data_IF_854473371533
#
_entry.id   IF_854473371533
#
_cell.length_a   1.000
_cell.length_b   1.000
_cell.length_c   1.000
_cell.angle_alpha   90.00
_cell.angle_beta   90.00
_cell.angle_gamma   90.00
#
_symmetry.space_group_name_H-M   'P 1'
#
loop_
_entity.id
_entity.type
_entity.pdbx_description
1 polymer ?
#
# COMPACT_ATOMS: atom_id res chain seq x y z
N UNK A 1 -3.81 20.80 4.66
CA UNK A 1 -5.43 20.53 5.14
C UNK A 1 -5.98 20.78 3.48
N UNK A 2 -5.34 21.51 2.45
CA UNK A 2 -6.13 21.71 0.96
C UNK A 2 -6.35 19.98 0.31
N UNK A 3 -5.19 19.82 0.34
CA UNK A 3 -5.14 18.14 -0.40
C UNK A 3 -6.25 17.31 0.46
N UNK A 4 -6.14 17.18 1.57
CA UNK A 4 -7.09 16.38 2.30
C UNK A 4 -8.41 16.96 1.90
N UNK A 5 -8.62 18.48 2.07
CA UNK A 5 -10.08 18.49 1.62
C UNK A 5 -10.67 18.05 0.53
N UNK A 6 -9.62 18.08 -0.65
CA UNK A 6 -10.09 17.61 -2.40
C UNK A 6 -9.81 15.75 -2.17
N UNK A 7 -9.14 15.60 -1.35
CA UNK A 7 -9.15 13.69 -1.23
C UNK A 7 -10.41 13.13 -0.48
N UNK A 8 -11.26 14.13 0.50
CA UNK A 8 -12.31 14.11 1.52
C UNK A 8 -13.60 14.67 0.61
N UNK A 9 -14.11 14.81 -0.56
CA UNK A 9 -14.90 15.44 -1.75
C UNK A 9 -15.19 16.41 -0.90
N UNK A 10 -14.34 17.38 -0.51
CA UNK A 10 -14.52 18.67 -0.51
C UNK A 10 -14.75 19.28 1.08
N UNK A 11 -14.84 18.17 2.04
CA UNK A 11 -15.14 18.75 3.65
C UNK A 11 -13.80 18.19 4.34
N UNK A 12 -13.44 19.24 4.79
CA UNK A 12 -12.35 19.72 5.47
C UNK A 12 -12.05 18.20 6.78
N UNK A 13 -11.04 17.63 6.60
CA UNK A 13 -11.37 16.46 7.59
C UNK A 13 -10.73 16.94 9.09
N UNK A 14 -10.53 18.44 9.35
CA UNK A 14 -9.98 18.77 10.71
C UNK A 14 -11.37 19.19 11.19
N UNK A 15 -11.94 19.97 10.16
CA UNK A 15 -13.03 21.28 10.93
C UNK A 15 -14.62 20.48 10.81
N UNK A 16 -14.58 19.51 10.14
CA UNK A 16 -15.97 18.31 9.82
C UNK A 16 -16.34 19.59 8.52
N UNK A 17 -15.98 20.90 8.17
CA UNK A 17 -17.23 21.56 7.27
C UNK A 17 -16.49 21.37 6.06
N UNK A 18 -18.21 21.40 5.30
CA UNK A 18 -17.87 21.18 3.92
C UNK A 18 -17.66 22.92 3.54
N UNK A 19 -15.92 22.70 2.44
CA UNK A 19 -15.10 24.17 2.30
C UNK A 19 -15.76 24.04 0.53
N UNK A 20 -15.73 22.75 0.34
CA UNK A 20 -15.95 23.16 -1.57
C UNK A 20 -17.34 21.87 -1.85
N UNK A 21 -17.95 22.21 -2.94
CA UNK A 21 -18.86 20.90 -2.98
C UNK A 21 -18.55 19.72 -3.93
N UNK A 22 -19.02 18.86 -3.97
CA UNK A 22 -18.33 17.76 -5.16
C UNK A 22 -18.29 18.04 -6.34
N UNK A 23 -18.88 18.73 -6.87
CA UNK A 23 -18.58 19.38 -8.17
C UNK A 23 -17.51 19.92 -8.58
N UNK A 24 -17.13 21.24 -7.56
CA UNK A 24 -15.81 21.97 -7.70
C UNK A 24 -14.73 20.69 -7.59
N UNK A 25 -15.06 19.93 -6.83
CA UNK A 25 -13.60 18.89 -6.34
C UNK A 25 -13.75 17.90 -7.69
N UNK A 26 -14.47 17.75 -8.49
CA UNK A 26 -14.36 16.90 -9.56
C UNK A 26 -14.09 17.81 -10.73
N UNK A 27 -14.59 18.88 -10.85
CA UNK A 27 -13.88 19.41 -11.38
C UNK A 27 -12.93 19.87 -11.65
N UNK A 28 -12.01 20.19 -10.06
CA UNK A 28 -10.66 20.19 -9.67
C UNK A 28 -9.69 19.33 -10.00
N UNK A 29 -9.59 18.04 -9.88
CA UNK A 29 -9.09 17.03 -9.81
C UNK A 29 -8.32 16.65 -11.06
N UNK A 30 -9.10 16.64 -12.62
CA UNK A 30 -8.52 16.32 -13.72
C UNK A 30 -7.36 17.78 -14.27
N UNK A 31 -7.92 19.05 -13.48
CA UNK A 31 -7.12 20.02 -13.98
C UNK A 31 -5.80 19.95 -13.60
N UNK A 32 -5.83 19.79 -12.04
CA UNK A 32 -4.26 19.20 -10.95
C UNK A 32 -3.76 18.00 -11.55
N UNK A 33 -4.49 17.08 -12.38
CA UNK A 33 -3.77 15.85 -13.04
C UNK A 33 -3.07 16.33 -14.25
N UNK A 34 -3.78 16.80 -14.98
CA UNK A 34 -3.35 17.64 -16.45
C UNK A 34 -1.98 18.89 -16.86
N UNK A 35 -1.97 19.84 -15.36
CA UNK A 35 -1.75 20.65 -15.32
C UNK A 35 -0.73 21.46 -14.04
N UNK A 36 -1.05 20.47 -12.83
CA UNK A 36 -1.06 21.08 -11.53
C UNK A 36 0.62 21.52 -11.45
N UNK A 37 1.25 20.15 -11.75
CA UNK A 37 3.03 19.96 -12.27
C UNK A 37 3.68 20.87 -13.03
N UNK A 38 3.21 21.84 -13.91
CA UNK A 38 3.65 23.22 -14.85
C UNK A 38 4.21 21.46 -16.09
N UNK A 39 4.97 22.19 -16.97
CA UNK A 39 5.39 21.28 -17.77
C UNK A 39 5.83 19.78 -17.83
N UNK A 40 6.04 19.50 -16.53
CA UNK A 40 5.91 17.98 -16.33
C UNK A 40 5.03 17.54 -16.29
N UNK A 41 3.95 17.91 -16.01
CA UNK A 41 2.81 17.53 -15.68
C UNK A 41 2.13 16.10 -16.25
N UNK A 42 2.54 15.50 -17.47
CA UNK A 42 2.07 14.29 -18.67
C UNK A 42 3.49 13.59 -17.70
N UNK A 43 4.48 12.96 -17.55
CA UNK A 43 5.64 12.59 -17.39
C UNK A 43 5.01 12.36 -15.47
N UNK A 44 4.99 13.13 -14.90
CA UNK A 44 4.56 12.80 -13.64
C UNK A 44 3.24 12.15 -12.86
N UNK A 45 2.38 12.55 -14.03
CA UNK A 45 0.95 11.72 -14.01
C UNK A 45 1.38 10.40 -14.49
N UNK A 46 2.05 10.19 -15.72
CA UNK A 46 2.70 8.65 -16.04
C UNK A 46 3.45 7.99 -14.63
N UNK A 47 4.10 8.54 -14.14
CA UNK A 47 5.05 7.73 -12.94
C UNK A 47 4.50 7.90 -12.02
N UNK A 48 3.42 8.61 -11.63
CA UNK A 48 2.80 8.91 -9.80
C UNK A 48 1.30 8.43 -10.00
N UNK A 49 0.56 9.16 -11.15
CA UNK A 49 -0.75 8.78 -11.05
C UNK A 49 -1.41 9.50 -10.46
N UNK A 50 -1.12 10.68 -9.39
CA UNK A 50 -1.90 11.31 -9.07
C UNK A 50 -1.88 12.92 -9.22
N UNK A 51 -3.46 13.34 -9.15
CA UNK A 51 -3.54 15.08 -8.91
C UNK A 51 -2.47 16.02 -7.96
N UNK A 52 -1.83 16.14 -8.55
CA UNK A 52 -1.08 17.19 -7.73
C UNK A 52 -1.03 18.32 -8.69
N UNK A 53 0.27 19.66 -7.05
CA UNK A 53 -0.14 20.80 -7.50
C UNK A 53 1.02 21.13 -6.92
N UNK A 54 2.39 21.51 -7.94
CA UNK A 54 3.49 21.84 -7.66
C UNK A 54 3.61 23.97 -7.22
N UNK A 55 4.32 24.52 -6.59
CA UNK A 55 4.50 25.44 -6.29
C UNK A 55 5.79 25.80 -5.98
N UNK A 56 6.43 27.01 -6.78
CA UNK A 56 7.59 27.65 -6.56
C UNK A 56 8.63 28.25 -5.36
N UNK A 57 7.58 27.41 -4.53
CA UNK A 57 7.93 27.95 -3.15
C UNK A 57 8.87 26.61 -2.74
N UNK A 58 8.36 25.78 -3.22
CA UNK A 58 9.60 24.41 -2.93
C UNK A 58 8.41 23.31 -2.85
N UNK A 59 6.58 23.84 -2.53
CA UNK A 59 5.75 23.00 -2.08
C UNK A 59 4.56 22.23 -3.45
N UNK A 60 4.74 20.88 -2.84
CA UNK A 60 4.29 20.41 -4.00
C UNK A 60 2.89 19.33 -3.01
N UNK A 61 1.68 19.28 -3.20
CA UNK A 61 0.74 18.45 -2.88
C UNK A 61 -0.02 17.33 -3.55
N UNK A 62 -0.27 16.12 -3.07
CA UNK A 62 -1.11 15.06 -3.82
C UNK A 62 -2.49 15.04 -3.38
N UNK A 63 -3.04 14.47 -4.14
CA UNK A 63 -4.23 14.08 -3.64
C UNK A 63 -4.75 12.57 -4.46
N UNK A 64 -4.75 11.76 -3.14
CA UNK A 64 -5.70 10.17 -3.35
C UNK A 64 -6.60 10.06 -3.25
N UNK A 65 -7.59 10.45 -3.84
CA UNK A 65 -8.94 10.41 -3.99
C UNK A 65 -9.60 9.15 -2.53
N UNK A 66 -10.31 9.93 -1.91
CA UNK A 66 -11.14 9.38 -0.67
C UNK A 66 -10.25 8.37 0.29
N UNK A 67 -8.92 8.58 0.00
CA UNK A 67 -8.22 8.63 1.01
C UNK A 67 -7.32 9.58 1.68
N UNK A 68 -6.21 10.16 0.93
CA UNK A 68 -5.52 11.49 1.96
C UNK A 68 -4.85 12.07 1.00
N UNK A 69 -4.62 13.52 1.61
CA UNK A 69 -4.23 14.26 1.08
C UNK A 69 -2.55 14.33 1.54
N UNK A 70 -1.69 14.31 1.01
CA UNK A 70 -0.37 14.62 1.17
C UNK A 70 0.09 15.81 1.11
N UNK A 71 1.16 16.47 1.42
CA UNK A 71 1.80 17.93 1.37
C UNK A 71 3.55 17.64 1.54
N UNK A 72 4.06 17.76 0.72
CA UNK A 72 5.66 18.29 0.52
C UNK A 72 6.18 19.45 0.42
N UNK A 73 7.26 19.61 1.47
CA UNK A 73 7.83 20.88 1.34
C UNK A 73 9.45 20.66 1.16
N UNK A 74 10.02 21.39 -0.03
CA UNK A 74 11.41 20.77 -0.52
C UNK A 74 12.01 21.97 -1.15
N UNK A 75 12.45 23.25 -0.72
CA UNK A 75 12.64 24.41 -1.78
C UNK A 75 13.76 24.35 -2.80
N UNK A 76 14.62 23.68 -3.10
CA UNK A 76 15.27 22.81 -4.23
C UNK A 76 14.28 22.51 -5.38
N UNK A 77 14.22 23.16 -6.28
CA UNK A 77 13.45 23.27 -7.74
C UNK A 77 14.39 22.70 -8.92
N UNK A 78 13.82 21.79 -9.68
CA UNK A 78 14.15 21.40 -10.91
C UNK A 78 14.05 22.57 -11.96
N UNK A 79 14.54 22.24 -13.10
CA UNK A 79 14.35 23.66 -14.38
C UNK A 79 12.51 23.48 -14.94
N UNK A 80 11.45 22.65 -14.61
CA UNK A 80 10.28 23.03 -14.78
C UNK A 80 9.84 23.42 -13.75
N UNK A 81 10.40 24.24 -12.21
CA UNK A 81 10.29 24.40 -10.98
C UNK A 81 9.25 23.88 -9.71
N UNK A 82 9.47 22.64 -10.33
CA UNK A 82 9.48 21.91 -9.04
C UNK A 82 9.95 20.95 -8.64
N UNK A 83 9.52 20.83 -6.97
CA UNK A 83 10.46 20.67 -6.02
C UNK A 83 10.74 18.73 -6.20
N UNK A 84 12.24 18.82 -6.49
CA UNK A 84 13.30 17.66 -7.06
C UNK A 84 12.56 16.93 -5.98
N UNK A 85 12.54 16.82 -4.42
CA UNK A 85 12.91 16.12 -3.23
C UNK A 85 11.48 16.02 -3.42
N UNK A 86 10.27 17.02 -3.90
CA UNK A 86 9.38 16.51 -3.83
C UNK A 86 8.59 15.21 -4.55
N UNK A 87 9.04 15.69 -5.69
CA UNK A 87 8.82 14.31 -7.03
C UNK A 87 9.25 13.28 -6.66
N UNK A 88 10.55 12.76 -6.15
CA UNK A 88 11.58 11.80 -5.34
C UNK A 88 10.54 11.08 -4.66
N UNK A 89 10.17 12.13 -3.61
CA UNK A 89 9.17 11.22 -2.68
C UNK A 89 7.93 10.73 -3.14
N UNK A 90 7.24 11.09 -4.37
CA UNK A 90 5.80 11.39 -4.90
C UNK A 90 6.26 9.65 -5.55
N UNK A 91 7.17 9.85 -6.24
CA UNK A 91 7.36 8.63 -7.34
C UNK A 91 7.92 7.25 -5.69
N UNK A 92 8.67 7.88 -4.84
CA UNK A 92 8.64 6.44 -3.33
C UNK A 92 7.28 5.77 -3.16
N UNK A 93 6.42 6.96 -3.23
CA UNK A 93 5.33 6.72 -2.09
C UNK A 93 4.36 5.77 -2.90
N UNK A 94 4.21 6.11 -4.30
CA UNK A 94 3.41 5.27 -5.44
C UNK A 94 4.02 3.57 -5.63
N UNK A 95 5.76 3.76 -5.59
CA UNK A 95 6.33 2.47 -5.86
C UNK A 95 5.77 1.51 -4.52
N UNK A 96 5.64 2.05 -3.55
CA UNK A 96 5.64 1.40 -2.02
C UNK A 96 4.26 1.02 -1.87
N UNK A 97 3.07 2.24 -2.04
CA UNK A 97 1.80 2.08 -1.93
C UNK A 97 0.94 2.11 -3.26
N UNK A 98 -0.23 1.04 -3.35
CA UNK A 98 -1.38 0.65 -4.36
C UNK A 98 -2.30 2.68 -4.17
N UNK A 99 -1.67 3.69 -4.88
CA UNK A 99 -2.51 4.80 -4.83
C UNK A 99 -2.40 5.15 -6.17
N UNK A 100 -1.70 4.69 -7.12
CA UNK A 100 -1.90 5.13 -8.90
C UNK A 100 -3.11 5.00 -9.21
N UNK A 101 -3.86 6.12 -9.74
CA UNK A 101 -5.30 5.68 -10.39
C UNK A 101 -5.69 4.57 -11.33
N UNK A 102 -4.49 3.86 -11.49
CA UNK A 102 -4.85 3.29 -12.59
C UNK A 102 -4.33 1.68 -11.95
N UNK A 103 -3.42 1.43 -10.65
CA UNK A 103 -3.58 0.36 -9.64
C UNK A 103 -4.42 -0.54 -9.52
N UNK A 104 -5.69 -0.20 -9.61
CA UNK A 104 -6.89 -1.25 -10.05
C UNK A 104 -6.57 -2.29 -11.36
N UNK A 105 -5.70 -2.07 -12.32
CA UNK A 105 -5.61 -2.88 -13.67
C UNK A 105 -4.39 -3.58 -13.12
N UNK A 106 -3.65 -3.76 -12.47
CA UNK A 106 -2.38 -4.52 -12.26
C UNK A 106 -2.30 -5.34 -10.99
N UNK A 107 -2.39 -6.34 -10.89
CA UNK A 107 -1.83 -7.75 -10.24
C UNK A 107 -0.46 -7.08 -9.56
N UNK A 108 -0.30 -6.46 -8.82
CA UNK A 108 0.81 -6.14 -8.04
C UNK A 108 0.55 -6.55 -6.68
N UNK A 109 1.67 -7.79 -6.35
CA UNK A 109 1.76 -8.29 -5.20
C UNK A 109 2.86 -7.58 -3.82
N UNK A 110 3.50 -6.63 -4.97
CA UNK A 110 4.83 -6.14 -3.99
C UNK A 110 4.50 -4.87 -3.28
N UNK A 111 3.04 -4.11 -3.71
CA UNK A 111 2.84 -2.97 -2.76
C UNK A 111 1.29 -2.87 -1.93
N UNK A 112 1.70 -2.55 -0.83
CA UNK A 112 0.86 -2.39 0.17
C UNK A 112 -0.79 -1.67 -0.29
N UNK A 113 -2.03 -1.91 -0.06
CA UNK A 113 -2.85 -1.01 -0.27
C UNK A 113 -3.09 -0.64 1.21
N UNK A 114 -2.98 1.05 1.20
CA UNK A 114 -2.98 1.45 2.47
C UNK A 114 -4.98 1.94 2.40
N UNK A 115 -6.08 1.77 1.43
CA UNK A 115 -7.29 1.28 2.12
C UNK A 115 -7.49 -0.13 2.52
N UNK A 116 -6.99 -1.01 2.59
CA UNK A 116 -7.25 -1.80 3.45
C UNK A 116 -6.08 -1.89 4.83
N UNK A 117 -7.12 -2.04 6.09
CA UNK A 117 -6.62 -2.02 7.46
C UNK A 117 -5.21 -3.02 7.47
N UNK A 118 -4.03 -2.48 7.97
CA UNK A 118 -3.45 -3.64 8.49
C UNK A 118 -3.74 -4.53 9.00
N UNK A 119 -4.62 -5.10 10.20
CA UNK A 119 -4.87 -6.20 10.50
C UNK A 119 -5.55 -6.97 9.33
N UNK A 120 -6.55 -6.29 8.89
CA UNK A 120 -7.64 -7.33 7.21
C UNK A 120 -6.14 -7.97 6.39
N UNK A 121 -5.28 -6.63 5.98
CA UNK A 121 -4.08 -7.41 5.29
C UNK A 121 -3.25 -8.52 5.79
N UNK A 122 -2.58 -8.43 7.41
CA UNK A 122 -1.97 -9.23 8.24
C UNK A 122 -3.48 -10.84 8.17
N UNK A 123 -4.17 -10.62 8.08
CA UNK A 123 -5.49 -11.58 8.21
C UNK A 123 -5.36 -12.72 6.86
N UNK A 124 -5.23 -11.56 5.60
CA UNK A 124 -5.50 -12.04 4.47
C UNK A 124 -4.38 -13.03 3.54
N UNK A 125 -3.06 -11.92 4.29
CA UNK A 125 -1.60 -12.74 4.23
C UNK A 125 -1.55 -14.08 5.12
N UNK A 126 -2.14 -14.35 6.20
CA UNK A 126 -1.56 -15.53 7.08
C UNK A 126 -2.52 -16.60 6.51
N UNK A 127 -4.27 -16.08 6.12
CA UNK A 127 -4.77 -17.19 5.64
C UNK A 127 -4.48 -17.92 4.23
N UNK A 128 -3.55 -17.35 3.73
CA UNK A 128 -3.21 -17.40 2.24
C UNK A 128 -1.95 -18.61 2.80
N UNK A 129 -1.38 -18.23 3.15
CA UNK A 129 -0.21 -18.91 3.74
C UNK A 129 -0.42 -20.05 4.65
N UNK A 130 -1.30 -20.46 5.63
CA UNK A 130 -2.23 -21.20 5.94
C UNK A 130 -2.76 -22.00 5.09
N UNK A 131 -3.43 -21.70 4.42
CA UNK A 131 -4.00 -22.66 3.34
C UNK A 131 -3.10 -23.16 1.99
N UNK A 132 -2.35 -22.12 2.04
CA UNK A 132 -0.81 -23.37 1.02
C UNK A 132 -0.08 -24.04 1.99
N UNK A 133 0.12 -23.95 2.98
CA UNK A 133 0.62 -25.00 4.19
C UNK A 133 0.05 -26.19 4.18
N UNK A 134 -1.56 -26.03 4.27
CA UNK A 134 -2.28 -27.55 4.64
C UNK A 134 -2.23 -28.15 3.33
N UNK A 135 -2.24 -27.43 2.21
CA UNK A 135 -2.30 -28.09 0.66
C UNK A 135 -1.12 -29.12 -0.08
N UNK A 136 0.40 -28.44 0.49
CA UNK A 136 1.23 -27.97 0.24
C UNK A 136 1.74 -27.53 -1.18
N UNK A 137 1.25 -26.41 -0.92
CA UNK A 137 1.65 -25.95 -2.24
C UNK A 137 2.74 -24.80 -1.97
N UNK A 138 3.96 -24.90 -2.22
CA UNK A 138 5.18 -24.64 -2.11
C UNK A 138 5.12 -23.26 -2.93
N UNK A 139 4.91 -23.55 -4.11
CA UNK A 139 5.01 -22.01 -4.83
C UNK A 139 4.41 -20.61 -4.48
N UNK A 140 3.40 -21.13 -3.60
CA UNK A 140 2.55 -19.96 -2.80
C UNK A 140 3.27 -19.39 -2.02
N UNK A 141 4.33 -20.59 -1.37
CA UNK A 141 4.87 -19.86 0.00
C UNK A 141 6.12 -19.26 -0.19
N UNK A 142 6.64 -19.48 -1.88
CA UNK A 142 8.16 -19.27 -2.08
C UNK A 142 7.80 -17.66 -2.43
N UNK A 143 6.67 -17.54 -3.18
CA UNK A 143 6.06 -16.58 -3.37
C UNK A 143 6.02 -15.32 -2.55
N UNK A 144 4.93 -15.72 -1.36
CA UNK A 144 4.71 -15.19 -0.22
C UNK A 144 6.14 -14.55 0.49
N UNK A 145 7.26 -15.56 0.44
CA UNK A 145 8.21 -15.13 1.23
C UNK A 145 9.20 -14.24 0.52
N UNK A 146 9.20 -14.37 -0.84
CA UNK A 146 10.01 -13.04 -1.71
C UNK A 146 8.91 -11.70 -1.85
N UNK A 147 7.96 -12.02 -0.99
CA UNK A 147 6.76 -10.93 -0.91
C UNK A 147 7.60 -10.14 0.04
N UNK A 148 8.42 -10.51 0.84
CA UNK A 148 8.59 -10.44 2.50
C UNK A 148 7.53 -10.40 3.34
N UNK A 149 6.34 -11.86 3.26
CA UNK A 149 5.54 -11.59 4.05
C UNK A 149 6.21 -12.24 5.20
N UNK A 150 5.57 -11.70 6.41
CA UNK A 150 5.96 -13.21 7.72
C UNK A 150 4.97 -14.05 7.61
N UNK A 151 5.35 -15.52 7.53
CA UNK A 151 5.39 -17.00 7.08
C UNK A 151 5.09 -17.47 8.59
N UNK A 152 5.07 -16.83 9.41
CA UNK A 152 5.22 -16.74 10.98
C UNK A 152 4.01 -16.25 12.16
N UNK A 153 3.11 -16.01 11.24
CA UNK A 153 1.58 -15.15 11.50
C UNK A 153 0.65 -16.02 12.16
N UNK A 154 0.20 -16.39 13.12
CA UNK A 154 -0.92 -17.33 13.11
C UNK A 154 -2.28 -16.81 12.94
N UNK A 155 -3.45 -17.56 12.94
CA UNK A 155 -4.81 -17.33 12.70
C UNK A 155 -5.17 -16.49 14.10
N UNK A 156 -6.71 -17.07 14.51
CA UNK A 156 -6.98 -16.10 15.32
C UNK A 156 -6.79 -17.32 16.59
N UNK A 157 -6.50 -18.55 16.27
CA UNK A 157 -6.26 -19.22 17.03
C UNK A 157 -4.68 -19.61 17.55
N UNK A 158 -3.73 -18.69 16.92
CA UNK A 158 -2.47 -19.10 16.87
C UNK A 158 -1.92 -20.00 16.11
N UNK A 159 -2.82 -20.47 15.09
CA UNK A 159 -2.10 -21.58 14.09
C UNK A 159 -1.45 -20.54 13.28
N UNK A 160 -0.25 -20.98 12.98
CA UNK A 160 0.95 -21.19 11.82
C UNK A 160 0.53 -21.78 10.74
N UNK A 161 1.17 -21.35 9.38
CA UNK A 161 1.17 -22.04 8.53
C UNK A 161 2.17 -23.39 8.74
N UNK A 162 3.44 -23.71 9.84
CA UNK A 162 3.67 -24.43 10.05
C UNK A 162 3.23 -25.72 10.91
N UNK A 163 2.22 -25.30 11.62
CA UNK A 163 1.08 -25.58 12.31
C UNK A 163 -0.01 -26.87 11.65
N UNK A 164 -0.29 -25.78 10.12
CA UNK A 164 -1.13 -26.79 9.49
C UNK A 164 -0.30 -27.65 8.33
N UNK A 165 0.87 -27.20 7.90
CA UNK A 165 1.47 -28.11 7.28
C UNK A 165 1.88 -29.26 7.88
N UNK A 166 2.42 -29.54 9.37
CA UNK A 166 3.27 -30.57 9.88
C UNK A 166 1.85 -31.44 10.68
N UNK A 167 0.06 -30.50 10.76
CA UNK A 167 -0.69 -31.10 11.06
C UNK A 167 -1.08 -32.25 9.70
N UNK A 168 -1.29 -31.39 8.59
CA UNK A 168 -1.58 -32.15 7.70
C UNK A 168 -0.50 -33.57 6.66
N UNK A 169 0.75 -33.46 7.52
CA UNK A 169 2.09 -34.25 6.83
C UNK A 169 2.50 -33.64 5.76
N UNK A 170 2.73 -32.27 5.57
CA UNK A 170 3.64 -32.25 4.01
C UNK A 170 4.57 -31.72 4.43
N UNK A 171 5.70 -32.64 4.31
CA UNK A 171 6.92 -32.92 4.71
C UNK A 171 7.69 -31.59 4.25
N UNK A 172 7.51 -31.36 2.74
CA UNK A 172 8.44 -30.31 2.10
C UNK A 172 7.81 -29.01 2.53
N UNK A 173 6.64 -29.00 2.62
CA UNK A 173 6.69 -27.22 3.35
C UNK A 173 7.37 -26.93 4.67
N UNK A 174 7.09 -28.37 5.47
CA UNK A 174 7.61 -28.18 7.29
C UNK A 174 9.18 -27.67 6.84
N UNK A 175 9.72 -28.22 6.35
CA UNK A 175 11.60 -28.19 6.10
C UNK A 175 11.50 -26.57 5.20
N UNK A 176 10.62 -26.40 3.86
CA UNK A 176 10.67 -25.15 3.48
C UNK A 176 10.81 -23.76 4.28
N UNK A 177 9.80 -23.77 5.31
CA UNK A 177 8.63 -23.00 6.62
C UNK A 177 9.99 -22.87 7.32
N UNK A 178 11.26 -24.03 7.87
CA UNK A 178 11.80 -23.73 8.93
C UNK A 178 13.51 -23.57 8.50
N UNK A 179 13.38 -23.85 6.75
CA UNK A 179 14.80 -22.89 5.76
C UNK A 179 14.29 -21.79 6.20
N UNK A 180 13.40 -20.63 6.16
CA UNK A 180 12.99 -19.65 6.08
C UNK A 180 13.29 -18.82 7.29
N UNK A 181 13.43 -19.79 8.32
CA UNK A 181 13.50 -19.34 9.81
C UNK A 181 11.83 -19.32 10.32
N UNK A 182 10.83 -19.68 10.30
CA UNK A 182 9.77 -19.79 11.18
C UNK A 182 10.16 -20.99 12.23
N UNK A 183 10.50 -20.52 13.68
CA UNK A 183 10.34 -21.17 14.57
C UNK A 183 8.66 -21.32 15.24
N UNK A 184 8.97 -22.96 15.71
CA UNK A 184 7.72 -23.50 16.20
C UNK A 184 7.32 -22.49 17.25
N UNK A 185 5.94 -22.24 17.63
CA UNK A 185 5.28 -21.30 18.32
C UNK A 185 4.32 -22.37 19.06
N UNK A 186 3.65 -22.27 20.13
CA UNK A 186 2.06 -22.95 20.81
C UNK A 186 1.12 -22.11 20.01
N UNK A 187 -0.13 -23.09 19.86
CA UNK A 187 -0.83 -22.78 19.58
C UNK A 187 -2.02 -22.15 20.74
N UNK A 188 -3.29 -21.57 20.60
CA UNK A 188 -3.98 -21.26 21.55
C UNK A 188 -4.45 -21.93 22.48
N UNK A 189 -4.12 -23.00 22.42
CA UNK A 189 -4.00 -24.39 23.55
C UNK A 189 -2.80 -24.98 23.96
N UNK A 190 -1.97 -24.69 23.48
CA UNK A 190 -0.28 -25.06 23.49
C UNK A 190 0.22 -26.10 22.72
N UNK A 191 -0.71 -26.52 21.49
CA UNK A 191 -0.31 -27.23 20.80
C UNK A 191 1.13 -26.98 19.57
N UNK A 192 1.68 -27.82 19.01
CA UNK A 192 3.17 -27.11 18.82
C UNK A 192 2.95 -28.00 17.11
N UNK A 193 1.52 -28.56 16.48
CA UNK A 193 1.13 -29.10 15.44
C UNK A 193 1.70 -30.42 15.09
N UNK A 194 1.84 -31.23 16.05
CA UNK A 194 2.51 -32.68 15.95
C UNK A 194 1.19 -33.47 15.94
#
# INVERSE_FOLDING_TARGET
MAAATLANNGVCPVTQSRVLNQKTVRDCLPILQSSGMYDASGAFFQEVGLPAKSGVGGGVFLVVPQLMGICIFSPRLDEQGNSVRGIEMAKRITSKYLVHIFDGAMTNADRVDPRIPISKWRANSCGEAIWAASIGDIRTLERLASEQKDLSIGNSDMRTPLHLAAAEGQLEVVQFLIEQGVKPKPDRWGGYGY
#
